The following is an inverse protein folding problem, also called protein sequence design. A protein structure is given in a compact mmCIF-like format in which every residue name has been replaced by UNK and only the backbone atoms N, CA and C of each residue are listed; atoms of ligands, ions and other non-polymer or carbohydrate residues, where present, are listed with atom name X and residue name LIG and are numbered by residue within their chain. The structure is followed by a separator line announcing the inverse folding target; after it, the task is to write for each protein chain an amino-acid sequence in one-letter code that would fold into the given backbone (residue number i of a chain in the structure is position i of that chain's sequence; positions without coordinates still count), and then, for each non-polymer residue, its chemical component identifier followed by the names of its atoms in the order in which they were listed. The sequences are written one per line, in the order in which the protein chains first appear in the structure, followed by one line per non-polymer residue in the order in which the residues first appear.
data_IF_760893773129
#
_entry.id   IF_760893773129
#
_cell.length_a   1.000
_cell.length_b   1.000
_cell.length_c   1.000
_cell.angle_alpha   90.00
_cell.angle_beta   90.00
_cell.angle_gamma   90.00
#
_symmetry.space_group_name_H-M   'P 1'
#
loop_
_entity.id
_entity.type
_entity.pdbx_description
1 polymer ?
#
# COMPACT_ATOMS: atom_id res chain seq x y z
N UNK A 1 -12.75 -16.38 7.11
CA UNK A 1 -13.52 -16.02 7.30
C UNK A 1 -13.57 -14.49 7.08
N UNK A 2 -13.39 -14.24 7.01
CA UNK A 2 -13.57 -13.42 6.87
C UNK A 2 -13.42 -12.37 6.99
N UNK A 3 -13.49 -12.04 6.97
CA UNK A 3 -13.17 -10.96 6.24
C UNK A 3 -13.87 -9.55 6.86
N UNK A 4 -13.95 -9.42 7.91
CA UNK A 4 -14.71 -8.62 7.87
C UNK A 4 -14.85 -7.16 7.90
N UNK A 5 -15.94 -7.52 7.62
CA UNK A 5 -16.31 -6.25 7.23
C UNK A 5 -15.89 -5.26 6.47
N UNK A 6 -15.47 -5.84 5.84
CA UNK A 6 -15.74 -4.64 5.03
C UNK A 6 -14.34 -3.99 4.25
N UNK A 7 -13.79 -3.89 4.93
CA UNK A 7 -12.69 -3.30 3.94
C UNK A 7 -12.35 -3.83 2.64
N UNK A 8 -12.40 -3.01 1.54
CA UNK A 8 -11.61 -3.41 0.90
C UNK A 8 -10.38 -3.20 0.05
N UNK A 9 -9.57 -4.43 -0.04
CA UNK A 9 -7.88 -4.60 -0.48
C UNK A 9 -7.51 -4.70 -1.57
N UNK A 10 -7.48 -3.03 -2.38
CA UNK A 10 -6.99 -2.88 -3.25
C UNK A 10 -5.18 -2.82 -3.40
N UNK A 11 -4.47 -4.15 -4.30
CA UNK A 11 -2.89 -4.21 -3.95
C UNK A 11 -2.71 -3.56 -5.35
N UNK A 12 -2.07 -3.14 -5.73
CA UNK A 12 -0.74 -2.87 -6.69
C UNK A 12 0.22 -3.44 -6.70
N UNK A 13 0.49 -4.13 -7.64
CA UNK A 13 2.27 -5.04 -7.49
C UNK A 13 2.33 -5.55 -8.86
N UNK A 14 3.33 -5.77 -8.83
CA UNK A 14 4.11 -7.31 -9.73
C UNK A 14 4.23 -6.26 -10.80
N UNK A 15 5.00 -5.20 -10.73
CA UNK A 15 6.03 -4.54 -11.91
C UNK A 15 7.12 -4.08 -11.72
N UNK A 16 8.07 -4.00 -12.94
CA UNK A 16 9.68 -4.05 -13.09
C UNK A 16 8.97 -2.28 -12.99
N UNK A 17 10.37 -1.71 -12.25
CA UNK A 17 10.20 -0.30 -12.12
C UNK A 17 9.97 0.76 -12.94
N UNK A 18 9.56 1.74 -12.97
CA UNK A 18 9.19 2.76 -13.82
C UNK A 18 7.81 2.75 -14.13
N UNK A 19 6.97 1.75 -14.05
CA UNK A 19 5.76 1.55 -14.94
C UNK A 19 4.25 2.49 -14.53
N UNK A 20 4.40 3.41 -13.49
CA UNK A 20 3.88 4.48 -12.61
C UNK A 20 3.15 3.50 -11.72
N UNK A 21 3.13 2.48 -11.41
CA UNK A 21 2.61 1.71 -10.51
C UNK A 21 2.23 2.28 -9.38
N UNK A 22 3.02 3.06 -8.29
CA UNK A 22 2.82 3.87 -7.32
C UNK A 22 2.03 5.10 -8.09
N UNK A 23 2.29 5.60 -9.03
CA UNK A 23 1.68 6.65 -9.66
C UNK A 23 0.18 6.60 -9.40
N UNK A 24 -0.25 5.30 -9.91
CA UNK A 24 -1.51 4.71 -10.37
C UNK A 24 -2.30 4.53 -8.64
N UNK A 25 -1.54 3.91 -7.62
CA UNK A 25 -1.87 3.98 -6.35
C UNK A 25 -2.30 5.24 -5.86
N UNK A 26 -1.61 6.41 -6.09
CA UNK A 26 -2.24 7.32 -5.29
C UNK A 26 -3.20 8.24 -6.40
N UNK A 27 -3.38 7.49 -7.81
CA UNK A 27 -4.52 8.25 -8.22
C UNK A 27 -6.26 7.58 -7.82
N UNK A 28 -5.94 5.88 -7.25
CA UNK A 28 -6.98 6.01 -6.42
C UNK A 28 -7.05 6.12 -5.37
N UNK A 29 -6.00 6.60 -4.26
CA UNK A 29 -6.23 6.83 -3.47
C UNK A 29 -7.18 7.85 -3.22
N UNK A 30 -6.98 9.45 -4.10
CA UNK A 30 -7.49 10.47 -4.49
C UNK A 30 -8.75 10.42 -4.76
N UNK A 31 -8.79 9.54 -5.79
CA UNK A 31 -10.14 9.22 -6.60
C UNK A 31 -10.98 8.64 -5.33
N UNK A 32 -10.60 7.71 -4.55
CA UNK A 32 -11.63 7.32 -3.96
C UNK A 32 -12.05 8.57 -2.80
N UNK A 33 -10.81 9.22 -2.05
CA UNK A 33 -11.03 10.27 -1.31
C UNK A 33 -12.08 11.58 -1.73
N UNK A 34 -12.17 11.45 -3.00
CA UNK A 34 -12.83 12.39 -3.84
C UNK A 34 -14.24 11.81 -3.92
N UNK A 35 -14.62 10.99 -3.62
CA UNK A 35 -16.11 10.12 -3.52
C UNK A 35 -16.56 9.52 -2.27
N UNK A 36 -15.59 10.51 -1.12
CA UNK A 36 -16.61 10.37 0.19
C UNK A 36 -16.22 9.35 1.06
N UNK A 37 -15.16 7.90 0.22
CA UNK A 37 -14.75 7.39 1.15
C UNK A 37 -13.26 7.07 2.04
N UNK A 38 -13.83 6.11 2.70
CA UNK A 38 -12.95 6.37 3.99
C UNK A 38 -11.41 5.33 3.32
N UNK A 39 -10.21 5.92 3.35
CA UNK A 39 -8.74 5.38 2.56
C UNK A 39 -8.14 4.99 3.83
N UNK A 40 -7.16 4.11 3.44
CA UNK A 40 -6.14 3.67 4.08
C UNK A 40 -5.52 3.26 2.64
N UNK A 41 -3.79 3.82 2.94
CA UNK A 41 -2.87 3.79 2.09
C UNK A 41 -1.89 2.99 3.04
N UNK A 42 -0.96 1.83 2.13
CA UNK A 42 -0.05 0.96 2.99
C UNK A 42 1.40 1.15 1.92
N UNK A 43 2.36 1.61 2.32
CA UNK A 43 2.93 2.18 1.51
C UNK A 43 4.23 0.49 1.93
N UNK A 44 4.07 -0.41 0.86
CA UNK A 44 5.40 -1.79 1.55
C UNK A 44 6.53 -1.26 0.27
N UNK A 45 6.70 -0.24 -0.38
CA UNK A 45 7.69 -0.21 -1.27
C UNK A 45 8.81 0.78 -0.57
N UNK A 46 9.64 0.37 0.23
CA UNK A 46 10.31 1.11 1.17
C UNK A 46 11.49 2.10 0.07
N UNK A 47 12.00 1.29 -0.82
CA UNK A 47 13.01 2.04 -1.48
C UNK A 47 12.59 3.15 -2.35
N UNK A 48 11.59 2.75 -2.57
CA UNK A 48 10.97 4.26 -3.50
C UNK A 48 10.38 5.28 -2.49
N UNK A 49 9.53 4.71 -1.83
CA UNK A 49 8.38 5.42 -0.74
C UNK A 49 7.83 6.73 -1.59
N UNK A 50 7.35 6.13 -2.32
CA UNK A 50 6.43 7.07 -3.30
C UNK A 50 5.18 7.60 -2.88
N UNK A 51 4.15 6.76 -2.27
CA UNK A 51 3.25 7.11 -1.84
C UNK A 51 3.37 7.83 -0.35
N UNK A 52 4.28 7.43 0.46
CA UNK A 52 5.00 8.12 1.65
C UNK A 52 5.08 9.20 1.25
N UNK A 53 5.95 10.00 0.64
CA UNK A 53 6.47 11.08 0.20
C UNK A 53 5.24 11.79 -0.39
N UNK A 54 4.43 11.42 -1.40
CA UNK A 54 3.28 12.16 -1.82
C UNK A 54 2.62 12.92 -0.83
N UNK A 55 2.01 11.80 0.00
CA UNK A 55 0.93 12.11 1.42
C UNK A 55 1.93 12.94 2.76
N UNK A 56 3.13 12.67 2.45
CA UNK A 56 3.33 13.99 3.50
C UNK A 56 3.77 15.20 3.30
N UNK A 57 3.95 15.46 1.63
CA UNK A 57 3.56 16.56 1.04
C UNK A 57 2.09 17.15 0.74
N UNK A 58 1.17 16.46 0.49
CA UNK A 58 -0.17 16.47 0.42
C UNK A 58 -0.75 17.16 2.35
N UNK A 59 -0.07 16.94 3.06
CA UNK A 59 -0.58 16.98 4.75
C UNK A 59 -0.32 18.30 4.81
N UNK A 60 1.17 18.32 4.59
CA UNK A 60 1.99 19.64 4.79
C UNK A 60 1.07 20.62 3.77
N UNK A 61 0.62 20.63 2.47
CA UNK A 61 -0.27 21.71 1.88
C UNK A 61 -1.30 21.66 2.62
N UNK A 62 -1.85 21.40 3.52
CA UNK A 62 -3.29 21.18 4.46
C UNK A 62 -4.59 21.19 3.08
N UNK A 63 -5.49 21.56 4.45
CA UNK A 63 -7.11 21.39 3.82
C UNK A 63 -7.65 20.49 2.75
N UNK A 64 -6.66 19.48 2.43
CA UNK A 64 -7.09 18.46 0.95
C UNK A 64 -7.31 16.93 1.63
N UNK A 65 -8.19 16.33 1.77
CA UNK A 65 -9.08 15.07 2.45
C UNK A 65 -7.19 13.86 2.19
N UNK A 66 -7.39 14.03 3.47
CA UNK A 66 -6.64 12.72 4.02
C UNK A 66 -6.98 10.88 4.33
N UNK A 67 -5.81 10.32 3.47
CA UNK A 67 -6.14 9.19 3.83
C UNK A 67 -5.37 8.52 5.40
N UNK A 68 -6.27 7.54 6.04
CA UNK A 68 -5.10 7.21 6.91
C UNK A 68 -3.46 6.32 6.36
N UNK A 69 -2.43 6.36 6.59
CA UNK A 69 -1.40 5.95 5.74
C UNK A 69 -0.41 5.25 6.67
N UNK A 70 0.65 4.26 6.21
CA UNK A 70 1.64 3.66 7.16
C UNK A 70 2.37 3.19 6.11
N UNK A 71 3.73 3.20 6.31
CA UNK A 71 4.63 2.36 5.64
C UNK A 71 5.40 1.18 6.72
N UNK A 72 5.35 0.35 5.69
CA UNK A 72 6.48 -0.99 6.41
C UNK A 72 7.50 -0.89 5.55
N UNK A 73 8.83 0.01 5.77
CA UNK A 73 9.87 -0.03 5.76
C UNK A 73 10.75 -0.77 6.11
N UNK A 74 11.53 -1.30 5.37
CA UNK A 74 12.54 -2.14 6.25
C UNK A 74 13.55 -0.29 6.55
N UNK A 75 13.68 0.12 7.64
CA UNK A 75 14.29 1.13 8.16
C UNK A 75 16.22 0.90 8.19
N UNK A 76 16.37 0.26 6.94
CA UNK A 76 17.97 0.26 6.89
C UNK A 76 18.44 -0.92 8.10
N UNK A 77 17.50 -1.62 8.86
CA UNK A 77 18.00 -2.43 9.70
C UNK A 77 18.14 -3.49 8.77
N UNK A 78 19.31 -4.26 9.13
CA UNK A 78 18.99 -5.33 8.30
C UNK A 78 18.14 -6.70 7.75
N UNK A 79 17.22 -6.49 6.94
CA UNK A 79 16.27 -7.60 6.45
C UNK A 79 16.57 -8.68 6.61
N UNK A 80 17.43 -9.06 6.87
CA UNK A 80 17.83 -10.47 6.80
C UNK A 80 17.44 -11.26 8.12
N UNK A 81 17.71 -10.06 9.17
CA UNK A 81 17.43 -10.47 10.56
C UNK A 81 16.00 -10.72 10.72
N UNK A 82 14.95 -9.98 9.57
CA UNK A 82 13.58 -10.45 10.31
C UNK A 82 13.57 -11.41 9.89
N UNK A 83 12.66 -11.73 10.22
CA UNK A 83 11.95 -13.68 10.59
C UNK A 83 10.77 -13.15 9.47
N UNK A 84 10.30 -14.35 8.63
CA UNK A 84 8.98 -13.90 7.90
C UNK A 84 7.69 -14.08 8.93
N UNK A 85 8.02 -14.37 10.25
CA UNK A 85 6.73 -14.17 11.53
C UNK A 85 7.05 -13.13 11.41
N UNK A 86 8.20 -12.38 11.91
CA UNK A 86 7.96 -10.74 12.67
C UNK A 86 7.01 -10.21 11.25
N UNK A 87 7.47 -10.43 10.12
CA UNK A 87 7.20 -9.30 9.04
C UNK A 87 5.72 -9.87 9.25
N UNK A 88 4.70 -10.65 8.83
CA UNK A 88 3.78 -11.20 8.98
C UNK A 88 3.16 -10.42 9.94
N UNK A 89 3.74 -10.41 11.37
CA UNK A 89 3.15 -9.73 12.51
C UNK A 89 3.17 -8.32 12.29
N UNK A 90 4.12 -7.81 11.96
CA UNK A 90 3.79 -6.03 11.25
C UNK A 90 2.95 -5.57 10.56
N UNK A 91 3.23 -6.91 9.07
CA UNK A 91 1.81 -6.51 8.15
C UNK A 91 0.47 -6.59 8.84
N UNK A 92 -0.14 -7.83 9.95
CA UNK A 92 -1.20 -7.80 10.41
C UNK A 92 -1.55 -6.56 11.13
N UNK A 93 -0.29 -6.73 11.99
CA UNK A 93 -0.84 -5.29 13.05
C UNK A 93 -1.00 -3.70 12.69
N UNK A 94 -0.08 -3.39 10.95
CA UNK A 94 -0.51 -2.28 10.51
C UNK A 94 -2.21 -2.78 9.78
N UNK A 95 -2.14 -3.39 8.96
CA UNK A 95 -3.77 -3.55 8.54
C UNK A 95 -4.95 -3.24 9.43
N UNK A 96 -4.84 -4.16 10.86
CA UNK A 96 -5.69 -4.38 11.97
C UNK A 96 -5.60 -2.32 12.76
N UNK A 97 -4.28 -1.69 12.61
CA UNK A 97 -4.21 -0.55 13.02
C UNK A 97 -5.01 0.80 11.95
N UNK A 98 -5.40 0.53 10.84
CA UNK A 98 -6.05 1.34 10.10
C UNK A 98 -8.01 0.92 10.61
N UNK A 99 -7.84 0.29 11.35
CA UNK A 99 -9.58 0.12 11.29
C UNK A 99 -10.44 -0.51 10.51
N UNK A 100 -11.38 0.45 10.17
CA UNK A 100 -12.09 -0.16 9.84
C UNK A 100 -12.56 0.67 8.07
N UNK A 101 -11.57 1.15 7.13
CA UNK A 101 -11.83 2.29 5.89
C UNK A 101 -12.69 1.57 5.26
N UNK A 102 -13.37 2.04 4.29
CA UNK A 102 -13.78 1.51 2.87
C UNK A 102 -12.79 0.81 2.32
N UNK A 103 -11.72 0.98 2.32
CA UNK A 103 -10.98 0.65 1.46
C UNK A 103 -9.08 1.00 1.95
N UNK A 104 -8.12 0.00 1.42
CA UNK A 104 -7.03 -0.38 2.09
C UNK A 104 -6.44 -0.35 0.66
N UNK A 105 -5.10 0.54 -0.11
CA UNK A 105 -4.46 0.07 -1.24
C UNK A 105 -3.24 0.61 -0.61
N UNK A 106 -2.70 -0.35 -1.15
CA UNK A 106 -1.61 -1.31 -0.66
C UNK A 106 -0.27 -1.12 -2.05
N UNK A 107 0.54 -0.60 -2.36
CA UNK A 107 1.81 -0.49 -3.18
C UNK A 107 2.65 -1.35 -2.74
N UNK A 108 3.02 -2.29 -3.45
CA UNK A 108 3.80 -2.97 -3.13
C UNK A 108 5.31 -2.79 -3.91
N UNK A 109 6.40 -3.93 -3.32
CA UNK A 109 7.63 -3.60 -3.87
C UNK A 109 7.50 -4.25 -5.71
N UNK A 110 8.33 -3.65 -6.52
CA UNK A 110 8.35 -4.29 -7.78
C UNK A 110 9.21 -5.62 -7.83
N UNK A 111 9.43 -6.15 -6.94
CA UNK A 111 10.17 -7.03 -6.50
C UNK A 111 8.97 -8.48 -6.09
N UNK A 112 9.54 -9.71 -5.97
CA UNK A 112 8.73 -10.83 -5.28
C UNK A 112 9.68 -10.71 -4.11
N UNK A 113 8.79 -10.11 -3.09
CA UNK A 113 9.25 -10.07 -1.43
C UNK A 113 7.93 -10.67 -0.98
N UNK A 114 8.75 -11.18 0.27
CA UNK A 114 7.65 -12.04 1.36
C UNK A 114 6.77 -10.67 1.69
N UNK A 115 6.49 -9.47 1.76
CA UNK A 115 5.97 -8.91 1.96
C UNK A 115 4.69 -8.77 0.46
N UNK A 116 5.34 -8.57 -0.62
CA UNK A 116 4.33 -8.57 -1.52
C UNK A 116 3.36 -10.14 -1.97
N UNK A 117 3.98 -11.11 -1.24
CA UNK A 117 3.20 -11.96 -1.12
C UNK A 117 2.36 -11.70 -0.44
N UNK A 118 2.32 -11.25 1.09
CA UNK A 118 1.54 -11.09 2.11
C UNK A 118 0.33 -10.49 1.35
N UNK A 119 0.49 -9.31 0.49
CA UNK A 119 0.03 -8.25 0.02
C UNK A 119 -1.23 -8.91 -0.90
N UNK A 120 -0.63 -9.58 -1.56
CA UNK A 120 -1.54 -10.40 -2.97
C UNK A 120 -1.95 -11.86 -2.22
N UNK A 121 -1.96 -11.99 -0.83
CA UNK A 121 -2.53 -13.01 -0.17
C UNK A 121 -4.02 -12.56 0.79
N UNK A 122 -4.01 -11.27 0.43
CA UNK A 122 -4.91 -10.48 1.18
C UNK A 122 -5.88 -9.60 0.38
N UNK A 123 -5.33 -9.62 -0.64
CA UNK A 123 -5.96 -8.88 -2.45
C UNK A 123 -7.34 -8.91 -2.49
N UNK A 124 -8.54 -8.17 -2.39
CA UNK A 124 -9.90 -8.52 -2.87
C UNK A 124 -9.52 -7.89 -4.71
N UNK A 125 -8.80 -6.77 -4.86
CA UNK A 125 -8.57 -6.91 -6.12
C UNK A 125 -7.06 -6.70 -6.24
N UNK A 126 -6.11 -7.30 -7.47
CA UNK A 126 -4.96 -6.95 -7.34
C UNK A 126 -5.03 -6.04 -9.05
N UNK A 127 -4.35 -5.05 -8.56
CA UNK A 127 -3.96 -4.21 -10.17
C UNK A 127 -2.86 -4.16 -10.57
N UNK A 128 -2.46 -4.93 -11.57
CA UNK A 128 -0.53 -4.88 -12.42
C UNK A 128 -0.65 -3.99 -13.65
N UNK A 129 -0.16 -2.83 -13.43
CA UNK A 129 0.13 -1.75 -14.59
C UNK A 129 0.81 -2.41 -14.96
N UNK A 130 0.19 -2.25 -16.25
CA UNK A 130 0.87 -2.73 -17.39
C UNK A 130 1.66 -1.62 -18.95
N UNK A 131 2.79 -1.68 -19.13
CA UNK A 131 3.49 -0.86 -20.02
C UNK A 131 3.50 -1.08 -21.61
N UNK A 132 2.86 -0.82 -21.98
CA UNK A 132 2.28 -1.32 -23.47
C UNK A 132 3.47 -1.01 -24.42
N UNK A 133 4.95 -0.09 -24.03
CA UNK A 133 5.48 0.20 -25.19
C UNK A 133 6.27 -1.33 -25.71
N UNK A 134 6.30 -1.42 -27.08
CA UNK A 134 6.98 -2.37 -27.16
C UNK A 134 8.00 -2.11 -28.22
#
# INVERSE_FOLDING_TARGET
MNTPSGARIIVFGNEKGGSGKSTAAIQVVIGLLRRGHTVAAFDLDARQATISRYLANREAHGGLPMPLYASLASNGVNEAARTAEAEREAFDAALTGFGEPDFVVIDTPGSDTRLSRLAHARADTLVTPVNDSF
#
